data_IF_926042136108
#
_entry.id   IF_926042136108
#
_cell.length_a   1.000
_cell.length_b   1.000
_cell.length_c   1.000
_cell.angle_alpha   90.00
_cell.angle_beta   90.00
_cell.angle_gamma   90.00
#
_symmetry.space_group_name_H-M   'P 1'
#
loop_
_entity.id
_entity.type
_entity.pdbx_description
1 polymer ?
#
# COMPACT_ATOMS: atom_id res chain seq x y z
N UNK A 1 23.02 33.52 28.68
CA UNK A 1 23.76 33.50 27.15
C UNK A 1 22.88 32.25 26.88
N UNK A 2 22.34 32.50 25.76
CA UNK A 2 21.82 31.44 24.97
C UNK A 2 22.46 30.09 24.93
N UNK A 3 22.25 28.58 24.77
CA UNK A 3 22.50 27.59 24.59
C UNK A 3 23.78 27.44 23.13
N UNK A 4 24.55 26.72 23.03
CA UNK A 4 24.67 26.45 21.87
C UNK A 4 24.50 25.50 20.87
N UNK A 5 23.14 25.30 20.92
CA UNK A 5 22.51 23.93 20.39
C UNK A 5 22.48 24.08 18.90
N UNK A 6 22.85 24.78 18.05
CA UNK A 6 22.84 24.85 16.46
C UNK A 6 25.02 24.77 16.74
N UNK A 7 25.49 24.54 17.48
CA UNK A 7 27.40 24.11 16.65
C UNK A 7 27.08 22.78 16.00
N UNK A 8 28.19 23.43 15.09
CA UNK A 8 28.38 23.27 13.98
C UNK A 8 27.33 22.80 12.62
N UNK A 9 25.90 23.81 12.64
CA UNK A 9 24.85 23.74 11.81
C UNK A 9 25.03 24.66 10.82
N UNK A 10 24.52 24.45 9.55
CA UNK A 10 24.36 25.57 8.45
C UNK A 10 23.09 25.50 8.36
N UNK A 11 22.27 26.16 8.67
CA UNK A 11 20.75 26.30 8.36
C UNK A 11 20.35 27.37 7.12
N UNK A 12 19.54 26.73 6.94
CA UNK A 12 18.76 27.63 5.22
C UNK A 12 17.27 27.66 5.48
N UNK A 13 16.54 27.95 4.82
CA UNK A 13 15.47 28.36 4.36
C UNK A 13 14.67 27.99 3.21
N UNK A 14 13.68 26.93 2.52
CA UNK A 14 13.04 27.54 2.02
C UNK A 14 12.35 27.93 1.00
N UNK A 15 11.90 29.14 1.73
CA UNK A 15 11.41 30.60 1.49
C UNK A 15 10.49 31.20 2.80
N UNK A 16 9.23 32.33 2.73
CA UNK A 16 8.93 32.83 3.62
C UNK A 16 8.42 31.50 4.60
N UNK A 17 8.59 32.02 6.47
CA UNK A 17 8.22 30.73 7.20
C UNK A 17 7.30 31.83 8.32
N UNK A 18 6.01 31.01 8.32
CA UNK A 18 5.28 31.84 9.60
C UNK A 18 5.62 32.76 10.50
N UNK A 19 4.98 34.19 10.91
CA UNK A 19 4.65 34.44 12.32
C UNK A 19 6.58 35.02 12.49
N UNK A 20 7.10 34.70 13.29
CA UNK A 20 7.96 35.58 14.19
C UNK A 20 9.61 34.62 12.87
N UNK A 21 9.02 33.81 12.21
CA UNK A 21 10.33 33.25 11.52
C UNK A 21 10.93 33.94 9.86
N UNK A 22 10.90 35.33 10.34
CA UNK A 22 11.67 35.92 9.61
C UNK A 22 13.14 35.46 9.22
N UNK A 23 13.50 35.92 7.83
CA UNK A 23 15.12 35.47 7.59
C UNK A 23 16.25 36.26 8.36
N UNK A 24 15.70 37.33 9.25
CA UNK A 24 16.07 38.31 9.85
C UNK A 24 16.15 37.48 11.15
N UNK A 25 15.03 37.70 11.52
CA UNK A 25 14.88 36.40 12.74
C UNK A 25 16.11 35.15 13.56
N UNK A 26 15.87 34.50 12.00
CA UNK A 26 16.30 32.72 11.74
C UNK A 26 18.09 33.25 11.93
N UNK A 27 18.26 34.18 11.20
CA UNK A 27 19.72 34.62 11.16
C UNK A 27 20.67 34.75 12.77
N UNK A 28 19.95 35.37 13.06
CA UNK A 28 20.12 36.28 14.76
C UNK A 28 20.15 34.97 15.34
N UNK A 29 18.75 34.18 15.47
CA UNK A 29 18.93 33.30 16.12
C UNK A 29 19.68 32.19 16.34
N UNK A 30 19.99 31.74 14.65
CA UNK A 30 21.07 30.69 14.62
C UNK A 30 22.38 31.26 14.81
N UNK A 31 23.02 32.08 14.70
CA UNK A 31 24.24 33.00 15.18
C UNK A 31 24.55 32.94 16.34
N UNK A 32 23.19 33.24 17.46
CA UNK A 32 23.41 33.81 18.62
C UNK A 32 23.46 32.23 19.57
N UNK A 33 23.42 30.97 18.72
CA UNK A 33 23.36 29.83 19.40
C UNK A 33 24.39 28.73 18.61
N UNK A 34 25.64 29.67 18.05
CA UNK A 34 26.84 28.89 17.40
C UNK A 34 26.21 28.58 16.58
N UNK A 35 24.88 28.42 15.49
CA UNK A 35 25.04 28.15 14.14
C UNK A 35 25.74 29.07 13.34
N UNK A 36 25.26 28.24 11.42
CA UNK A 36 25.57 29.09 10.58
C UNK A 36 24.12 29.92 10.14
N UNK A 37 23.94 30.52 9.45
CA UNK A 37 22.55 30.73 8.47
C UNK A 37 22.99 30.89 7.32
N UNK A 38 22.75 30.53 6.49
CA UNK A 38 23.03 30.50 5.05
C UNK A 38 22.03 30.97 4.27
N UNK A 39 22.00 31.85 3.36
CA UNK A 39 21.01 32.56 2.25
C UNK A 39 20.96 31.36 1.17
N UNK A 40 21.63 30.61 0.52
CA UNK A 40 21.20 29.68 -0.17
C UNK A 40 21.85 28.61 -0.06
N UNK A 41 21.16 27.53 -0.60
CA UNK A 41 21.18 25.90 -0.09
C UNK A 41 22.63 25.51 -1.45
N UNK A 42 23.54 25.47 -0.57
CA UNK A 42 25.08 24.80 -1.06
C UNK A 42 25.12 23.54 0.16
N UNK A 43 26.78 23.22 -0.73
CA UNK A 43 26.83 21.51 -0.19
C UNK A 43 26.68 21.68 1.11
N UNK A 44 27.27 23.03 1.69
CA UNK A 44 27.50 23.15 3.47
C UNK A 44 26.24 23.41 4.41
N UNK A 45 25.19 23.55 3.65
CA UNK A 45 23.67 23.44 4.33
C UNK A 45 23.29 21.86 5.20
N UNK A 46 23.70 21.76 6.07
CA UNK A 46 22.88 20.69 7.07
C UNK A 46 21.32 20.95 7.39
N UNK A 47 20.88 21.88 7.37
CA UNK A 47 19.31 21.75 7.80
C UNK A 47 18.97 22.59 6.62
N UNK A 48 18.08 22.74 6.15
CA UNK A 48 16.78 23.00 5.33
C UNK A 48 15.45 23.38 5.85
N UNK A 49 15.02 24.56 6.60
CA UNK A 49 13.53 24.80 7.31
C UNK A 49 12.55 25.07 5.68
N UNK A 50 11.41 24.21 5.98
CA UNK A 50 10.27 24.28 4.92
C UNK A 50 8.94 24.48 5.83
N UNK A 51 7.87 24.78 5.30
CA UNK A 51 6.42 24.78 5.70
C UNK A 51 6.28 23.13 5.04
N UNK A 52 4.90 22.48 5.39
CA UNK A 52 4.73 21.37 4.56
C UNK A 52 4.05 22.07 3.16
N UNK A 53 3.19 23.24 2.88
CA UNK A 53 3.23 23.52 1.37
C UNK A 53 4.43 23.89 0.39
N UNK A 54 5.58 24.40 1.52
CA UNK A 54 6.73 24.56 0.22
C UNK A 54 7.05 22.98 0.23
N UNK A 55 7.35 22.34 0.72
CA UNK A 55 7.95 20.83 0.51
C UNK A 55 6.83 19.93 -0.23
N UNK A 56 5.72 19.93 0.08
CA UNK A 56 4.85 19.45 -1.00
C UNK A 56 4.84 20.03 -2.65
N UNK A 57 5.01 21.33 -2.61
CA UNK A 57 4.90 21.89 -3.89
C UNK A 57 6.56 21.57 -4.69
N UNK A 58 7.13 21.39 -4.19
CA UNK A 58 8.98 20.85 -4.39
C UNK A 58 9.04 22.54 -4.80
N UNK A 59 9.77 23.28 -4.19
CA UNK A 59 9.76 24.45 -4.31
C UNK A 59 11.39 24.33 -4.81
N UNK A 60 11.84 25.32 -5.51
CA UNK A 60 13.26 24.88 -5.98
C UNK A 60 14.53 24.69 -4.99
N UNK A 61 14.52 25.18 -3.96
CA UNK A 61 15.45 25.39 -2.88
C UNK A 61 14.68 24.05 -1.91
N UNK A 62 13.17 23.41 -2.04
CA UNK A 62 13.67 22.00 -1.47
C UNK A 62 14.50 20.76 -2.21
N UNK A 63 13.96 20.82 -3.60
CA UNK A 63 14.81 20.19 -4.94
C UNK A 63 16.07 20.05 -4.73
N UNK A 64 16.75 21.11 -4.49
CA UNK A 64 18.68 21.31 -4.35
C UNK A 64 18.79 20.79 -2.66
N UNK A 65 17.88 20.75 -1.94
CA UNK A 65 18.27 20.37 -0.59
C UNK A 65 17.90 18.71 -0.43
N UNK A 66 16.72 18.49 -1.12
CA UNK A 66 16.57 16.79 -1.43
C UNK A 66 17.84 15.93 -2.29
N UNK A 67 18.94 17.00 -2.76
CA UNK A 67 19.59 16.41 -3.85
C UNK A 67 20.79 16.21 -3.38
N UNK A 68 20.99 17.06 -2.10
CA UNK A 68 22.03 16.74 -1.08
C UNK A 68 22.39 15.28 -0.26
N UNK A 69 21.20 14.82 -0.41
CA UNK A 69 20.51 13.73 0.38
C UNK A 69 20.90 13.28 1.25
N UNK A 70 21.65 12.49 2.08
CA UNK A 70 22.01 12.21 3.38
C UNK A 70 22.70 13.61 4.33
N UNK A 71 23.33 14.90 3.44
CA UNK A 71 23.74 15.41 4.19
C UNK A 71 23.02 16.96 4.83
N UNK A 72 22.26 17.04 4.03
CA UNK A 72 20.75 17.93 4.41
C UNK A 72 20.00 17.30 4.73
N UNK A 73 19.05 17.62 6.56
CA UNK A 73 18.27 17.50 6.98
C UNK A 73 17.49 18.21 6.45
N UNK A 74 16.06 17.86 5.78
CA UNK A 74 14.81 18.67 5.30
C UNK A 74 13.60 18.92 6.30
N UNK A 75 13.64 19.85 7.27
CA UNK A 75 12.67 19.99 8.08
C UNK A 75 11.48 20.31 8.44
N UNK A 76 10.49 20.27 9.10
CA UNK A 76 9.71 20.93 9.34
C UNK A 76 10.08 22.48 9.97
N UNK A 77 9.88 23.66 9.94
CA UNK A 77 10.24 24.94 10.78
C UNK A 77 9.92 24.99 12.40
N UNK A 78 9.11 24.03 12.20
CA UNK A 78 9.15 23.51 13.91
C UNK A 78 9.98 22.89 14.74
N UNK A 79 10.59 22.52 13.98
CA UNK A 79 12.40 21.84 14.85
C UNK A 79 12.34 22.77 15.43
N UNK A 80 12.58 24.19 14.21
CA UNK A 80 13.85 25.62 15.22
C UNK A 80 13.22 26.07 15.97
N UNK A 81 11.85 26.37 15.75
CA UNK A 81 11.17 27.16 17.08
C UNK A 81 10.64 26.35 18.41
N UNK A 82 10.68 25.17 18.07
CA UNK A 82 10.90 24.21 19.21
C UNK A 82 12.17 23.83 19.71
N UNK A 83 13.35 24.29 19.08
CA UNK A 83 14.87 23.70 19.61
C UNK A 83 14.90 25.02 20.43
N UNK A 84 14.66 26.08 20.00
CA UNK A 84 14.87 27.41 20.82
C UNK A 84 13.63 28.06 21.73
N UNK A 85 12.63 27.69 21.82
CA UNK A 85 11.96 27.58 22.73
C UNK A 85 12.32 27.89 24.52
N UNK A 86 12.18 29.06 24.90
CA UNK A 86 12.84 29.49 26.67
C UNK A 86 12.62 28.06 27.06
N UNK A 87 11.50 27.37 27.19
CA UNK A 87 12.00 26.18 28.71
C UNK A 87 12.80 25.00 27.91
N UNK A 88 12.85 24.89 26.83
CA UNK A 88 14.11 23.53 26.46
C UNK A 88 15.31 24.14 25.82
N UNK A 89 15.56 25.35 25.32
CA UNK A 89 16.77 25.64 24.73
C UNK A 89 18.26 23.99 24.71
N UNK A 90 17.31 23.70 23.72
CA UNK A 90 17.91 21.95 23.18
C UNK A 90 17.74 21.70 21.91
N UNK A 91 18.56 21.40 20.97
CA UNK A 91 18.37 21.08 19.79
C UNK A 91 17.51 19.14 19.59
N UNK A 92 16.34 19.73 18.99
CA UNK A 92 15.56 18.77 19.14
C UNK A 92 16.13 17.93 17.95
N UNK A 93 15.53 15.91 17.72
CA UNK A 93 16.37 15.15 17.54
C UNK A 93 15.46 15.69 15.58
N UNK A 94 16.31 15.56 14.73
CA UNK A 94 15.52 15.91 13.40
C UNK A 94 14.65 15.05 12.98
N UNK A 95 14.91 13.42 13.19
CA UNK A 95 14.08 12.84 12.66
C UNK A 95 12.53 12.71 12.93
N UNK A 96 12.11 13.45 13.96
CA UNK A 96 10.79 13.84 14.09
C UNK A 96 10.22 14.95 13.49
N UNK A 97 10.91 15.65 13.02
CA UNK A 97 10.39 16.64 12.17
C UNK A 97 10.74 17.16 10.69
N UNK A 98 11.66 15.48 9.89
CA UNK A 98 11.87 15.17 8.81
C UNK A 98 10.42 14.84 7.90
N UNK A 99 10.77 15.87 6.56
CA UNK A 99 9.42 16.14 5.70
C UNK A 99 8.80 14.75 5.15
N UNK A 100 9.81 14.03 4.50
CA UNK A 100 9.80 12.59 4.22
C UNK A 100 9.44 11.85 4.70
N UNK A 101 9.76 11.39 6.21
CA UNK A 101 9.26 11.06 6.88
C UNK A 101 7.62 11.10 7.31
N UNK A 102 6.83 12.24 7.74
CA UNK A 102 5.68 12.77 7.95
C UNK A 102 5.52 12.40 6.56
N UNK A 103 5.66 12.95 5.20
CA UNK A 103 4.70 12.55 4.48
C UNK A 103 4.93 10.70 4.13
N UNK A 104 5.39 10.44 4.33
CA UNK A 104 5.74 8.90 4.28
C UNK A 104 4.66 7.71 5.06
N UNK A 105 4.38 8.46 6.16
CA UNK A 105 3.32 8.33 7.70
C UNK A 105 2.08 8.53 7.04
N UNK A 106 1.84 10.01 6.52
CA UNK A 106 0.33 9.93 5.76
C UNK A 106 0.17 9.26 4.43
N UNK A 107 1.01 9.10 3.68
CA UNK A 107 0.49 7.94 2.68
C UNK A 107 0.63 6.46 3.44
N UNK A 108 1.31 6.01 4.31
CA UNK A 108 0.90 4.72 4.76
C UNK A 108 -0.55 5.05 5.57
N UNK A 109 -0.62 5.69 6.40
CA UNK A 109 -2.36 6.05 6.53
C UNK A 109 -3.43 6.17 5.36
N UNK A 110 -2.91 6.83 4.78
CA UNK A 110 -4.09 6.76 3.65
C UNK A 110 -4.08 5.28 2.80
N UNK A 111 -2.95 4.72 2.43
CA UNK A 111 -2.67 3.20 1.66
C UNK A 111 -3.67 2.37 2.69
N UNK A 112 -3.62 2.70 4.33
CA UNK A 112 -4.13 1.67 5.19
C UNK A 112 -5.99 2.06 4.93
N UNK A 113 -6.57 3.13 4.89
CA UNK A 113 -7.62 3.41 4.90
C UNK A 113 -8.55 3.26 3.47
N UNK A 114 -7.65 2.99 2.61
CA UNK A 114 -8.04 2.84 1.01
C UNK A 114 -7.99 1.00 0.82
N UNK A 115 -6.87 0.32 1.51
CA UNK A 115 -7.29 -0.91 1.97
C UNK A 115 -8.63 -1.25 2.70
N UNK A 116 -8.68 -0.26 3.89
CA UNK A 116 -10.14 -0.96 4.49
C UNK A 116 -10.91 -0.89 3.61
N UNK A 117 -11.50 0.19 2.92
CA UNK A 117 -12.53 0.78 1.86
C UNK A 117 -12.72 -0.33 1.47
N UNK A 118 -11.57 -0.80 0.28
CA UNK A 118 -11.59 -1.60 -0.72
C UNK A 118 -11.88 -3.12 -0.38
N UNK A 119 -11.73 -3.36 1.00
CA UNK A 119 -12.09 -4.78 1.36
C UNK A 119 -13.62 -4.65 1.92
N UNK A 120 -13.69 -3.74 2.16
CA UNK A 120 -15.54 -3.51 2.19
C UNK A 120 -16.14 -3.42 0.85
N UNK A 121 -15.96 -2.76 -0.38
CA UNK A 121 -16.46 -2.96 -1.55
C UNK A 121 -16.13 -4.12 -1.99
N UNK A 122 -15.47 -4.62 -2.06
CA UNK A 122 -15.18 -6.59 -1.93
C UNK A 122 -16.04 -7.35 -1.43
N UNK A 123 -16.24 -7.03 0.10
CA UNK A 123 -17.17 -7.79 0.99
C UNK A 123 -18.34 -7.45 0.36
N UNK A 124 -19.59 -6.68 0.06
CA UNK A 124 -20.31 -6.34 -0.91
C UNK A 124 -20.57 -6.99 -1.87
N UNK A 125 -19.83 -6.95 -2.52
CA UNK A 125 -19.81 -8.02 -4.12
C UNK A 125 -19.31 -9.22 -3.89
N UNK A 126 -18.72 -9.80 -2.45
CA UNK A 126 -18.25 -11.20 -2.69
C UNK A 126 -17.62 -11.63 -1.58
N UNK A 127 -16.63 -11.17 -1.17
CA UNK A 127 -15.62 -11.66 0.24
C UNK A 127 -14.79 -10.39 0.51
N UNK A 128 -14.75 -9.98 1.78
CA UNK A 128 -13.97 -8.93 2.78
C UNK A 128 -12.87 -9.44 2.55
N UNK A 129 -11.71 -9.11 1.69
CA UNK A 129 -10.51 -9.11 1.56
C UNK A 129 -9.91 -8.62 3.11
N UNK A 130 -10.27 -7.73 4.15
CA UNK A 130 -9.85 -7.56 5.15
C UNK A 130 -10.09 -8.11 6.29
N UNK A 131 -10.82 -9.07 6.28
CA UNK A 131 -11.59 -10.42 7.00
C UNK A 131 -10.91 -11.52 6.36
N UNK A 132 -10.87 -12.18 5.61
CA UNK A 132 -10.22 -13.35 4.53
C UNK A 132 -9.17 -13.10 3.44
N UNK A 133 -8.12 -14.16 3.42
CA UNK A 133 -7.61 -14.34 2.45
C UNK A 133 -7.76 -15.49 1.87
N UNK A 134 -7.17 -16.06 1.15
CA UNK A 134 -6.76 -17.43 0.06
C UNK A 134 -6.02 -18.19 0.78
N UNK A 135 -7.16 -19.18 0.82
CA UNK A 135 -6.96 -20.53 1.73
C UNK A 135 -5.37 -20.76 0.97
N UNK A 136 -5.04 -21.53 1.94
CA UNK A 136 -3.58 -22.76 1.60
C UNK A 136 -3.35 -23.39 2.53
N UNK A 137 -3.40 -24.89 1.41
CA UNK A 137 -2.99 -25.99 2.11
C UNK A 137 -1.57 -26.35 2.37
N UNK A 138 -1.65 -27.31 3.17
CA UNK A 138 0.04 -27.83 3.65
C UNK A 138 1.09 -27.28 2.78
N UNK A 139 0.80 -27.87 1.30
CA UNK A 139 1.42 -27.98 0.07
C UNK A 139 1.73 -26.43 -0.38
N UNK A 140 1.31 -25.76 0.14
CA UNK A 140 1.14 -24.20 0.06
C UNK A 140 0.61 -23.96 -0.66
N UNK A 141 -0.68 -24.76 -1.64
CA UNK A 141 -1.18 -24.62 -2.73
C UNK A 141 -2.17 -23.30 -2.59
N UNK A 142 -2.33 -22.26 -3.56
CA UNK A 142 -3.56 -21.32 -2.94
C UNK A 142 -4.93 -21.78 -3.70
N UNK A 143 -5.57 -22.22 -3.04
CA UNK A 143 -7.16 -21.90 -3.87
C UNK A 143 -8.10 -21.08 -4.20
N UNK A 144 -7.08 -20.63 -5.22
CA UNK A 144 -7.72 -19.54 -6.24
C UNK A 144 -7.16 -20.09 -7.41
N UNK A 145 -7.98 -20.82 -8.49
CA UNK A 145 -8.44 -21.74 -9.47
C UNK A 145 -8.77 -20.71 -10.24
N UNK A 146 -8.12 -21.16 -12.07
CA UNK A 146 -9.22 -20.39 -13.03
C UNK A 146 -9.78 -21.28 -14.20
N UNK A 147 -10.75 -21.47 -14.65
CA UNK A 147 -11.42 -22.50 -15.44
C UNK A 147 -11.82 -21.37 -16.50
N UNK A 148 -11.10 -22.15 -17.72
CA UNK A 148 -11.85 -21.40 -18.80
C UNK A 148 -12.30 -22.10 -19.89
N UNK A 149 -13.36 -21.51 -20.94
CA UNK A 149 -13.85 -22.16 -22.03
C UNK A 149 -13.97 -21.38 -23.51
N UNK A 150 -13.34 -21.76 -24.32
CA UNK A 150 -13.77 -20.89 -25.58
C UNK A 150 -12.51 -20.57 -26.25
N UNK A 151 -11.29 -21.11 -25.26
CA UNK A 151 -10.19 -20.45 -26.26
C UNK A 151 -9.47 -21.50 -27.28
N UNK A 152 -9.92 -21.54 -28.32
CA UNK A 152 -9.44 -22.45 -29.36
C UNK A 152 -9.24 -21.69 -30.46
N UNK A 153 -7.24 -21.65 -30.25
CA UNK A 153 -6.59 -21.22 -31.33
C UNK A 153 -5.68 -19.70 -31.61
N UNK A 154 -4.72 -19.36 -31.06
CA UNK A 154 -4.05 -18.52 -31.92
C UNK A 154 -4.22 -17.35 -32.14
N UNK A 155 -5.29 -16.43 -31.86
CA UNK A 155 -6.05 -15.03 -31.93
C UNK A 155 -6.44 -14.16 -30.56
N UNK A 156 -6.16 -13.41 -30.07
CA UNK A 156 -6.75 -12.88 -29.26
C UNK A 156 -8.76 -12.97 -29.15
N UNK A 157 -9.08 -14.26 -28.35
CA UNK A 157 -10.03 -14.61 -28.63
C UNK A 157 -11.12 -13.65 -27.06
N UNK A 158 -12.14 -13.03 -27.76
CA UNK A 158 -12.63 -11.95 -26.99
C UNK A 158 -14.21 -12.77 -26.05
N UNK A 159 -13.74 -13.86 -26.61
CA UNK A 159 -15.05 -14.82 -26.26
C UNK A 159 -14.44 -15.53 -25.18
N UNK A 160 -13.77 -15.92 -24.79
CA UNK A 160 -12.84 -16.37 -23.89
C UNK A 160 -13.62 -16.04 -22.09
N UNK A 161 -14.57 -17.28 -22.10
CA UNK A 161 -15.42 -17.49 -20.85
C UNK A 161 -14.57 -18.09 -19.60
N UNK A 162 -14.37 -17.73 -18.45
CA UNK A 162 -13.79 -17.78 -17.49
C UNK A 162 -14.62 -17.93 -15.99
N UNK A 163 -14.21 -18.59 -15.31
CA UNK A 163 -14.58 -19.10 -13.98
C UNK A 163 -12.94 -19.00 -12.66
N UNK A 164 -13.05 -18.23 -12.01
CA UNK A 164 -12.02 -18.00 -10.53
C UNK A 164 -12.57 -18.45 -9.98
N UNK A 165 -12.23 -19.85 -8.92
CA UNK A 165 -12.83 -20.29 -8.13
C UNK A 165 -11.94 -20.12 -6.53
N UNK A 166 -12.24 -19.89 -5.75
CA UNK A 166 -11.32 -18.83 -5.02
C UNK A 166 -11.93 -20.15 -3.65
N UNK A 167 -10.86 -20.84 -2.79
CA UNK A 167 -11.50 -21.10 -1.23
C UNK A 167 -11.52 -19.93 -0.12
N UNK A 168 -11.42 -19.35 0.80
CA UNK A 168 -11.41 -18.27 1.64
C UNK A 168 -10.87 -18.58 2.85
N UNK A 169 -10.34 -18.49 3.49
CA UNK A 169 -10.06 -18.79 5.12
C UNK A 169 -10.04 -17.06 6.01
N UNK A 170 -10.80 -17.07 7.05
CA UNK A 170 -10.82 -15.66 7.41
C UNK A 170 -9.71 -15.25 8.83
N UNK A 171 -9.47 -14.27 8.62
CA UNK A 171 -7.82 -13.73 9.93
C UNK A 171 -8.06 -14.19 10.66
N UNK A 172 -9.33 -14.75 11.36
CA UNK A 172 -9.88 -14.85 12.90
C UNK A 172 -9.69 -16.45 13.68
N UNK A 173 -9.57 -16.56 14.61
CA UNK A 173 -9.35 -17.97 15.32
C UNK A 173 -10.68 -18.24 16.27
N UNK A 174 -10.93 -19.41 15.62
CA UNK A 174 -10.92 -20.45 14.57
C UNK A 174 -11.41 -19.85 13.51
N UNK A 175 -10.43 -20.82 12.79
CA UNK A 175 -11.13 -20.21 11.15
C UNK A 175 -12.05 -20.74 10.92
N UNK A 176 -13.08 -19.79 9.67
CA UNK A 176 -13.79 -20.15 9.14
C UNK A 176 -13.93 -19.94 7.97
N UNK A 177 -14.62 -20.21 6.85
CA UNK A 177 -14.43 -20.63 5.27
C UNK A 177 -15.53 -20.08 4.42
N UNK A 178 -14.69 -19.89 3.28
CA UNK A 178 -15.86 -19.50 2.26
C UNK A 178 -15.52 -20.18 0.64
N UNK A 179 -16.28 -20.52 -0.07
CA UNK A 179 -16.37 -21.05 -1.61
C UNK A 179 -16.72 -19.61 -2.16
N UNK A 180 -16.40 -19.30 -3.32
CA UNK A 180 -16.93 -18.34 -3.93
C UNK A 180 -16.58 -18.67 -5.57
N UNK A 181 -16.97 -18.26 -6.47
CA UNK A 181 -17.28 -18.40 -7.91
C UNK A 181 -17.61 -17.03 -8.36
N UNK A 182 -16.29 -17.06 -8.98
CA UNK A 182 -16.28 -15.38 -9.87
C UNK A 182 -16.63 -16.09 -11.14
N UNK A 183 -17.22 -15.14 -12.03
CA UNK A 183 -17.14 -15.39 -13.57
C UNK A 183 -17.60 -14.71 -14.25
N UNK A 184 -16.58 -14.25 -15.83
CA UNK A 184 -16.38 -13.45 -16.61
C UNK A 184 -16.87 -14.36 -18.10
N UNK A 185 -17.35 -13.49 -18.55
CA UNK A 185 -18.36 -13.70 -19.86
C UNK A 185 -17.53 -13.63 -21.21
N UNK A 186 -16.87 -12.77 -20.90
CA UNK A 186 -15.62 -12.52 -22.13
C UNK A 186 -14.88 -11.74 -21.32
N UNK A 187 -12.93 -12.00 -22.53
CA UNK A 187 -12.24 -11.21 -21.83
C UNK A 187 -12.10 -9.81 -21.66
N UNK A 188 -11.67 -9.30 -20.46
CA UNK A 188 -11.99 -8.02 -20.37
C UNK A 188 -13.17 -6.99 -19.58
N UNK A 189 -14.43 -8.33 -19.54
CA UNK A 189 -15.97 -7.46 -19.08
C UNK A 189 -15.68 -7.12 -17.75
N UNK A 190 -16.19 -5.74 -17.44
CA UNK A 190 -16.17 -5.08 -16.10
C UNK A 190 -17.24 -5.50 -15.62
N UNK A 191 -18.20 -6.27 -15.91
CA UNK A 191 -19.21 -6.60 -14.75
C UNK A 191 -19.03 -8.32 -14.47
N UNK A 192 -17.88 -8.67 -13.69
CA UNK A 192 -18.29 -10.52 -13.32
C UNK A 192 -19.61 -10.70 -12.37
N UNK A 193 -20.15 -11.89 -12.45
CA UNK A 193 -21.12 -12.24 -11.97
C UNK A 193 -20.68 -13.04 -10.76
N UNK A 194 -21.12 -13.46 -9.60
CA UNK A 194 -20.61 -14.02 -8.46
C UNK A 194 -21.60 -14.99 -7.80
N UNK A 195 -20.39 -15.86 -7.69
CA UNK A 195 -22.10 -17.19 -6.93
C UNK A 195 -21.20 -17.26 -5.64
N UNK A 196 -21.82 -17.39 -4.30
CA UNK A 196 -21.58 -18.04 -3.29
C UNK A 196 -22.70 -18.59 -2.76
N UNK A 197 -22.51 -19.45 -2.53
CA UNK A 197 -23.99 -20.26 -1.99
C UNK A 197 -24.23 -20.49 -0.82
N UNK A 198 -23.25 -20.65 0.43
CA UNK A 198 -23.27 -20.36 1.77
C UNK A 198 -23.75 -18.48 2.13
N UNK A 199 -24.42 -18.84 2.63
CA UNK A 199 -24.97 -17.89 3.57
C UNK A 199 -24.64 -17.53 5.03
N UNK A 200 -23.81 -18.04 5.48
CA UNK A 200 -22.59 -17.30 6.29
C UNK A 200 -21.14 -18.26 6.25
N UNK A 201 -20.49 -18.10 6.95
CA UNK A 201 -18.67 -18.46 6.97
C UNK A 201 -19.32 -19.25 7.60
N UNK A 202 -18.38 -20.72 7.23
CA UNK A 202 -18.74 -21.92 7.35
C UNK A 202 -17.51 -23.13 7.81
N UNK A 203 -17.54 -24.22 8.60
CA UNK A 203 -16.39 -25.00 8.52
C UNK A 203 -15.80 -25.51 7.19
N UNK A 204 -14.20 -25.29 7.17
CA UNK A 204 -13.11 -26.01 5.85
C UNK A 204 -14.17 -26.72 5.18
N UNK A 205 -14.58 -28.15 6.14
CA UNK A 205 -14.98 -29.19 5.28
C UNK A 205 -16.07 -29.01 4.12
N UNK A 206 -17.26 -28.17 4.97
CA UNK A 206 -18.36 -27.70 4.06
C UNK A 206 -18.25 -26.84 2.45
N UNK A 207 -17.04 -26.03 2.81
CA UNK A 207 -17.31 -25.10 1.68
C UNK A 207 -16.01 -25.88 0.87
N UNK A 208 -15.15 -26.95 1.03
CA UNK A 208 -14.19 -27.47 -0.03
C UNK A 208 -15.09 -28.15 -0.39
N UNK A 209 -16.57 -29.33 0.14
CA UNK A 209 -17.11 -30.08 -1.22
C UNK A 209 -18.04 -29.37 -1.97
N UNK A 210 -18.19 -28.08 -1.27
CA UNK A 210 -19.14 -27.43 -2.61
C UNK A 210 -18.02 -26.34 -3.80
N UNK A 211 -16.97 -26.63 -3.17
CA UNK A 211 -15.90 -26.09 -4.08
C UNK A 211 -16.08 -27.39 -5.21
N UNK A 212 -15.30 -28.73 -4.55
CA UNK A 212 -15.12 -29.58 -5.20
C UNK A 212 -16.71 -30.30 -6.33
N UNK A 213 -17.76 -29.80 -5.94
CA UNK A 213 -18.66 -30.14 -6.53
C UNK A 213 -18.70 -29.30 -7.90
N UNK A 214 -18.75 -27.87 -7.63
CA UNK A 214 -18.85 -26.53 -8.47
C UNK A 214 -17.72 -27.12 -9.85
N UNK A 215 -16.92 -27.68 -9.23
CA UNK A 215 -15.32 -28.02 -10.04
C UNK A 215 -15.88 -29.10 -10.75
N UNK A 216 -16.25 -30.04 -10.45
CA UNK A 216 -17.11 -31.17 -10.74
C UNK A 216 -17.95 -30.91 -11.76
N UNK A 217 -19.06 -30.12 -11.29
CA UNK A 217 -19.77 -29.32 -12.33
C UNK A 217 -19.47 -29.18 -13.29
N UNK A 218 -18.48 -28.18 -13.51
CA UNK A 218 -17.96 -27.21 -14.66
C UNK A 218 -17.37 -27.83 -15.38
N UNK A 219 -16.22 -28.74 -15.19
CA UNK A 219 -14.77 -29.75 -15.88
C UNK A 219 -15.71 -31.15 -16.22
N UNK A 220 -16.77 -31.70 -15.26
CA UNK A 220 -16.70 -32.99 -15.32
C UNK A 220 -15.20 -34.13 -14.57
N UNK A 221 -14.58 -33.59 -13.93
CA UNK A 221 -13.33 -33.67 -13.37
C UNK A 221 -13.81 -33.98 -11.77
N UNK A 222 -13.52 -34.89 -11.60
CA UNK A 222 -13.09 -34.91 -9.62
C UNK A 222 -12.11 -33.93 -9.39
N UNK A 223 -12.13 -33.25 -8.10
CA UNK A 223 -10.91 -32.62 -7.87
C UNK A 223 -9.82 -33.14 -7.30
N UNK A 224 -9.60 -34.38 -7.07
CA UNK A 224 -8.42 -35.37 -6.56
C UNK A 224 -7.81 -36.03 -7.96
N UNK A 225 -8.60 -35.83 -9.38
CA UNK A 225 -8.41 -35.96 -10.67
C UNK A 225 -7.81 -35.15 -11.21
N UNK A 226 -7.75 -33.45 -11.24
CA UNK A 226 -7.86 -32.45 -11.80
C UNK A 226 -6.31 -32.29 -12.48
N UNK A 227 -5.34 -33.15 -12.16
CA UNK A 227 -3.72 -33.41 -12.50
C UNK A 227 -4.10 -33.91 -13.80
N UNK A 228 -4.17 -35.35 -13.27
CA UNK A 228 -4.11 -36.66 -14.09
C UNK A 228 -5.07 -36.80 -15.33
N UNK A 229 -6.64 -35.93 -15.17
CA UNK A 229 -7.27 -35.81 -16.64
C UNK A 229 -7.45 -34.56 -16.89
N UNK A 230 -6.41 -33.83 -16.81
CA UNK A 230 -6.52 -32.25 -17.69
C UNK A 230 -6.39 -32.48 -19.05
N UNK A 231 -7.20 -31.57 -19.67
CA UNK A 231 -7.55 -31.71 -20.91
C UNK A 231 -7.99 -32.95 -21.42
N UNK A 232 -8.44 -33.39 -20.64
CA UNK A 232 -9.11 -35.11 -21.03
C UNK A 232 -10.60 -34.63 -21.68
N UNK A 233 -11.24 -33.67 -21.43
CA UNK A 233 -12.41 -33.69 -21.67
C UNK A 233 -13.25 -32.70 -22.92
N UNK A 234 -14.33 -32.87 -23.39
CA UNK A 234 -14.41 -32.05 -24.64
C UNK A 234 -14.48 -31.07 -24.77
N UNK A 235 -14.19 -29.73 -25.47
CA UNK A 235 -14.26 -28.71 -25.19
C UNK A 235 -15.75 -28.07 -24.87
N UNK A 236 -16.46 -28.17 -24.84
CA UNK A 236 -17.64 -27.86 -24.27
C UNK A 236 -17.94 -27.54 -22.81
N UNK A 237 -17.18 -28.57 -21.71
CA UNK A 237 -16.71 -28.01 -20.92
C UNK A 237 -15.56 -27.54 -20.30
N UNK A 238 -15.64 -26.46 -19.13
CA UNK A 238 -14.11 -25.72 -18.35
C UNK A 238 -13.15 -26.53 -18.46
N UNK A 239 -11.98 -25.97 -18.61
CA UNK A 239 -11.05 -26.19 -18.18
C UNK A 239 -9.92 -25.95 -17.62
N UNK A 240 -9.19 -26.79 -16.43
CA UNK A 240 -8.32 -26.29 -15.48
C UNK A 240 -6.85 -26.67 -16.17
N UNK A 241 -6.12 -25.33 -16.01
CA UNK A 241 -4.77 -25.14 -15.97
C UNK A 241 -4.30 -25.45 -14.77
N UNK A 242 -3.37 -26.12 -14.04
CA UNK A 242 -2.76 -26.10 -12.93
C UNK A 242 -1.80 -24.43 -12.90
N UNK A 243 -1.56 -24.13 -11.68
CA UNK A 243 -0.66 -23.13 -11.90
C UNK A 243 0.84 -23.89 -11.57
#
# INVERSE_FOLDING_TARGET
MPRHIFQNRVIAVAGPLPGQLTVDNLRRWTETRRGRFSDDVDSTVTHLLCTTEQFEQRVPRVKQALALGKRCNVVHHDWFEFSIAALREKRLPEHQFRMLSRLAKQRAKERALNRLARGEREGERCVNTNLFHIYRDRDMFAYSINLTRGGGGGGENKDEERYTLCLWESNAKPHLYWFTAKFLKRKGDSQPSYHRPSRCAGKWRHEMLLFADFFRLKTGIEWQDRVLRERTMVASFFQYAPP
#
